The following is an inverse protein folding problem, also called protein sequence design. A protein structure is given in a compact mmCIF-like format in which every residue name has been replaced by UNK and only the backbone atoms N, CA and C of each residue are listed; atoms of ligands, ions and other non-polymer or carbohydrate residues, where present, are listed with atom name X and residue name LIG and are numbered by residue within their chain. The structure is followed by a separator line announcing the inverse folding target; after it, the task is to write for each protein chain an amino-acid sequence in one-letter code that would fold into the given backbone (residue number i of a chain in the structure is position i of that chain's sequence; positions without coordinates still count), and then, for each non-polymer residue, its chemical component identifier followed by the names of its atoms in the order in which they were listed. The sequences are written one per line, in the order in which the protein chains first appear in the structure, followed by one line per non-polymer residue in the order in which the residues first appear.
data_IF_760871235472
#
_entry.id   IF_760871235472
#
_cell.length_a   1.000
_cell.length_b   1.000
_cell.length_c   1.000
_cell.angle_alpha   90.00
_cell.angle_beta   90.00
_cell.angle_gamma   90.00
#
_symmetry.space_group_name_H-M   'P 1'
#
loop_
_entity.id
_entity.type
_entity.pdbx_description
1 polymer ?
#
# COMPACT_ATOMS: atom_id res chain seq x y z
N UNK A 1 -8.33 17.80 -17.14
CA UNK A 1 -7.64 17.66 -15.58
C UNK A 1 -7.00 16.14 -16.63
N UNK A 2 -6.21 15.97 -16.43
CA UNK A 2 -5.71 14.91 -16.70
C UNK A 2 -6.44 13.88 -16.17
N UNK A 3 -6.30 12.61 -16.64
CA UNK A 3 -6.65 11.47 -16.12
C UNK A 3 -5.78 10.77 -15.07
N UNK A 4 -6.38 10.82 -13.91
CA UNK A 4 -5.52 10.65 -12.52
C UNK A 4 -4.65 8.67 -12.98
N UNK A 5 -5.02 7.83 -13.95
CA UNK A 5 -4.19 6.89 -14.06
C UNK A 5 -2.76 7.68 -15.30
N UNK A 6 -2.78 8.85 -15.81
CA UNK A 6 -1.37 8.86 -16.50
C UNK A 6 -0.67 9.16 -15.24
N UNK A 7 -0.81 9.80 -13.68
CA UNK A 7 0.00 10.05 -12.61
C UNK A 7 0.76 8.47 -11.79
N UNK A 8 0.14 7.56 -12.22
CA UNK A 8 0.63 6.31 -11.67
C UNK A 8 2.17 6.07 -11.45
N UNK A 9 2.67 5.44 -10.76
CA UNK A 9 4.00 5.30 -10.90
C UNK A 9 4.60 3.82 -10.69
N UNK A 10 4.97 3.05 -11.39
CA UNK A 10 5.25 1.79 -11.87
C UNK A 10 6.12 1.23 -10.39
N UNK A 11 6.01 -0.26 -10.23
CA UNK A 11 6.05 -0.17 -8.87
C UNK A 11 7.84 -0.69 -9.05
N UNK A 12 8.61 -0.71 -10.07
CA UNK A 12 9.71 -1.36 -10.06
C UNK A 12 10.70 -0.03 -9.89
N UNK A 13 9.94 1.42 -10.31
CA UNK A 13 10.10 2.82 -10.39
C UNK A 13 10.32 3.45 -8.97
N UNK A 14 9.77 2.48 -7.81
CA UNK A 14 9.44 3.03 -6.51
C UNK A 14 10.64 3.85 -5.62
N UNK A 15 11.96 3.01 -5.79
CA UNK A 15 12.79 3.19 -5.20
C UNK A 15 13.60 4.61 -5.78
N UNK A 16 12.75 5.18 -6.51
CA UNK A 16 13.47 6.58 -7.03
C UNK A 16 12.73 7.76 -6.49
N UNK A 17 11.74 7.10 -6.15
CA UNK A 17 10.56 8.04 -5.55
C UNK A 17 10.83 8.66 -4.12
N UNK A 18 10.65 10.12 -3.79
CA UNK A 18 10.99 10.27 -2.21
C UNK A 18 9.50 10.65 -1.81
N UNK A 19 8.52 11.06 -2.56
CA UNK A 19 7.37 11.65 -2.42
C UNK A 19 6.22 10.70 -2.18
N UNK A 20 5.06 10.85 -1.92
CA UNK A 20 3.52 10.03 -2.14
C UNK A 20 3.22 9.88 -2.84
N UNK A 21 2.87 8.62 -3.55
CA UNK A 21 2.91 8.23 -5.13
C UNK A 21 1.34 7.81 -5.14
N UNK A 22 0.95 7.88 -6.17
CA UNK A 22 -0.14 6.70 -6.85
C UNK A 22 0.32 5.38 -7.73
N UNK A 23 -0.13 4.36 -7.19
CA UNK A 23 -0.05 3.55 -7.61
C UNK A 23 -1.08 2.86 -7.38
N UNK A 24 -1.49 1.55 -9.08
CA UNK A 24 -2.53 0.99 -9.51
C UNK A 24 -1.74 -0.60 -9.25
N UNK A 25 -2.65 -1.08 -9.24
CA UNK A 25 -1.79 -2.29 -9.24
C UNK A 25 -2.99 -3.75 -8.51
N UNK A 26 -2.72 -5.12 -8.63
CA UNK A 26 -3.20 -6.07 -8.10
C UNK A 26 -3.12 -6.25 -6.74
N UNK A 27 -3.46 -7.38 -5.88
CA UNK A 27 -3.53 -7.98 -4.88
C UNK A 27 -3.55 -9.32 -5.16
N UNK A 28 -1.99 -9.32 -4.28
CA UNK A 28 -1.68 -10.53 -5.04
C UNK A 28 -1.08 -11.81 -3.78
N UNK A 29 -1.52 -10.58 -2.23
CA UNK A 29 -1.66 -11.62 -1.36
C UNK A 29 -3.22 -11.12 -0.46
N UNK A 30 -3.68 -12.13 0.37
CA UNK A 30 -4.97 -11.48 1.25
C UNK A 30 -4.36 -10.17 2.06
N UNK A 31 -5.06 -9.54 2.62
CA UNK A 31 -4.56 -8.59 3.45
C UNK A 31 -4.92 -9.29 4.89
N UNK A 32 -3.74 -9.17 5.56
CA UNK A 32 -3.54 -9.29 6.62
C UNK A 32 -3.30 -8.26 8.00
N UNK A 33 -3.95 -8.28 9.36
CA UNK A 33 -3.87 -7.04 9.87
C UNK A 33 -3.45 -8.17 11.76
N UNK A 34 -2.90 -7.34 12.33
CA UNK A 34 -1.91 -7.39 13.59
C UNK A 34 -2.22 -6.59 14.50
N UNK A 35 -1.78 -6.49 15.77
CA UNK A 35 -1.88 -5.98 16.82
C UNK A 35 -0.64 -5.41 16.94
N UNK A 36 -0.39 -4.17 17.60
CA UNK A 36 1.53 -3.87 17.76
C UNK A 36 1.24 -3.61 18.62
N UNK A 37 1.69 -3.30 19.68
CA UNK A 37 2.58 -2.92 21.12
C UNK A 37 3.47 -1.86 21.39
N UNK A 38 3.31 -0.60 20.81
CA UNK A 38 3.90 0.27 20.92
C UNK A 38 4.71 0.45 22.88
N UNK A 39 5.69 1.39 22.52
CA UNK A 39 6.65 1.58 23.07
C UNK A 39 6.08 2.34 24.87
N UNK A 40 4.98 3.24 24.28
CA UNK A 40 4.21 3.77 25.34
C UNK A 40 3.31 2.90 26.10
N UNK A 41 2.99 1.70 25.32
CA UNK A 41 2.30 0.68 26.37
C UNK A 41 0.69 0.64 25.67
N UNK A 42 0.31 1.44 24.22
CA UNK A 42 -1.04 1.67 23.35
C UNK A 42 -0.69 0.70 22.58
N UNK A 43 -1.63 -0.13 21.85
CA UNK A 43 -2.17 -1.04 20.84
C UNK A 43 -2.23 -0.17 19.42
N UNK A 44 -1.67 -0.77 18.41
CA UNK A 44 -2.39 -0.10 17.35
C UNK A 44 -2.56 -1.35 16.11
N UNK A 45 -2.89 -1.06 15.13
CA UNK A 45 -3.48 -1.75 14.09
C UNK A 45 -2.33 -2.02 13.09
N UNK A 46 -1.85 -3.27 12.97
CA UNK A 46 -1.15 -2.77 11.50
C UNK A 46 -1.33 -4.06 10.25
N UNK A 47 -1.53 -2.89 9.27
CA UNK A 47 -2.29 -4.57 8.03
C UNK A 47 -0.96 -4.11 7.01
N UNK A 48 -0.69 -5.49 6.70
CA UNK A 48 0.02 -6.00 5.50
C UNK A 48 -0.67 -6.66 4.28
N UNK A 49 -0.29 -6.17 2.82
CA UNK A 49 -0.65 -6.70 1.58
C UNK A 49 0.28 -6.47 0.81
N UNK A 50 0.44 -7.74 -0.36
CA UNK A 50 1.28 -8.10 -1.25
C UNK A 50 0.66 -7.21 -2.65
N UNK A 51 1.06 -6.57 -3.17
CA UNK A 51 0.00 -6.05 -4.56
C UNK A 51 1.23 -5.59 -5.20
N UNK A 52 1.41 -5.88 -6.37
CA UNK A 52 1.70 -5.74 -7.99
C UNK A 52 1.23 -5.56 -9.32
N UNK A 53 2.36 -5.13 -9.87
CA UNK A 53 1.83 -4.86 -11.01
C UNK A 53 2.55 -5.79 -12.74
N UNK A 54 2.54 -5.29 -13.73
CA UNK A 54 3.25 -5.94 -14.73
C UNK A 54 5.11 -5.80 -14.07
N UNK A 55 5.44 -4.51 -13.84
CA UNK A 55 6.65 -4.79 -13.42
C UNK A 55 7.50 -5.35 -12.25
N UNK A 56 7.04 -5.41 -10.86
CA UNK A 56 7.20 -5.89 -9.83
C UNK A 56 6.23 -5.72 -9.06
N UNK A 57 6.44 -6.24 -7.69
CA UNK A 57 5.72 -6.48 -6.12
C UNK A 57 6.31 -5.82 -5.61
N UNK A 58 5.14 -5.16 -4.22
CA UNK A 58 6.08 -4.36 -3.24
C UNK A 58 4.74 -4.62 -2.38
N UNK A 59 5.48 -4.67 -0.49
CA UNK A 59 4.02 -4.61 0.38
C UNK A 59 3.88 -3.41 0.54
N UNK A 60 2.58 -2.87 0.70
CA UNK A 60 1.84 -2.22 1.08
C UNK A 60 1.35 -2.55 2.41
N UNK A 61 2.04 -1.23 3.71
CA UNK A 61 1.95 -1.52 4.90
C UNK A 61 1.12 -0.46 5.74
N UNK A 62 -0.09 -0.88 5.87
CA UNK A 62 -1.03 0.40 6.54
C UNK A 62 -1.39 -0.06 8.34
N UNK A 63 -1.89 1.70 8.47
CA UNK A 63 -1.56 1.34 10.33
C UNK A 63 -2.86 2.20 10.85
N UNK A 64 -3.09 2.03 11.76
CA UNK A 64 -4.35 2.40 12.53
C UNK A 64 -5.56 2.34 11.54
N UNK A 65 -6.51 3.08 11.39
CA UNK A 65 -7.69 2.89 10.64
C UNK A 65 -7.63 2.82 9.31
N UNK A 66 -6.62 2.90 8.43
CA UNK A 66 -6.10 2.39 7.20
C UNK A 66 -5.85 0.79 7.18
N UNK A 67 -5.32 -0.04 8.57
CA UNK A 67 -5.38 -1.23 8.76
C UNK A 67 -6.58 -2.16 8.26
N UNK A 68 -7.73 -1.55 8.94
CA UNK A 68 -9.08 -2.14 8.43
C UNK A 68 -9.08 -2.10 7.22
N UNK A 69 -8.60 -1.27 5.77
CA UNK A 69 -9.13 -1.30 4.65
C UNK A 69 -8.33 -2.28 3.82
N UNK A 70 -7.25 -2.31 4.08
CA UNK A 70 -6.15 -4.01 3.76
C UNK A 70 -7.12 -5.08 3.91
N UNK A 71 -7.57 -5.19 5.06
CA UNK A 71 -8.40 -6.53 5.74
C UNK A 71 -8.94 -7.03 4.67
N UNK A 72 -9.81 -5.90 4.28
CA UNK A 72 -11.29 -6.26 3.55
C UNK A 72 -10.92 -6.63 1.59
N UNK A 73 -9.66 -6.84 1.47
CA UNK A 73 -8.95 -6.89 -0.09
C UNK A 73 -8.79 -8.07 -0.54
N UNK A 74 -9.42 -9.05 -1.50
CA UNK A 74 -8.89 -10.30 -1.80
C UNK A 74 -7.70 -10.80 -2.90
N UNK A 75 -7.10 -11.43 -2.78
CA UNK A 75 -6.18 -11.76 -4.02
C UNK A 75 -7.11 -11.56 -5.55
N UNK A 76 -6.74 -10.81 -6.41
CA UNK A 76 -7.09 -10.69 -7.60
C UNK A 76 -8.32 -9.31 -8.05
N UNK A 77 -8.14 -8.65 -6.71
CA UNK A 77 -8.88 -7.57 -6.48
C UNK A 77 -7.66 -6.33 -7.18
N UNK A 78 -8.37 -5.69 -8.04
CA UNK A 78 -7.58 -4.07 -8.70
C UNK A 78 -7.68 -3.26 -7.33
N UNK A 79 -6.77 -2.75 -7.43
CA UNK A 79 -6.34 -1.76 -6.40
C UNK A 79 -5.52 -0.26 -6.31
N UNK A 80 -6.07 0.65 -6.40
CA UNK A 80 -5.68 1.78 -5.89
C UNK A 80 -4.95 2.62 -4.83
N UNK A 81 -4.11 2.63 -4.68
CA UNK A 81 -3.35 3.28 -3.63
C UNK A 81 -2.91 4.47 -3.99
N UNK A 82 -3.66 5.42 -3.20
CA UNK A 82 -3.29 7.44 -3.31
C UNK A 82 -2.54 7.40 -2.04
N UNK A 83 -1.43 8.51 -2.59
CA UNK A 83 -0.54 8.98 -1.28
C UNK A 83 0.00 8.13 -0.29
N UNK A 84 0.71 6.87 -0.89
CA UNK A 84 1.63 6.23 -0.12
C UNK A 84 3.25 6.30 -0.14
N UNK A 85 3.93 5.93 0.78
CA UNK A 85 5.17 6.87 0.57
C UNK A 85 5.96 5.34 0.57
N UNK A 86 7.07 5.50 -0.62
CA UNK A 86 7.82 4.22 -0.87
C UNK A 86 9.46 4.57 0.79
N UNK A 87 8.74 3.57 1.06
CA UNK A 87 10.61 3.20 1.99
C UNK A 87 11.62 1.84 2.20
N UNK A 88 12.42 2.54 2.07
CA UNK A 88 13.33 1.53 1.92
C UNK A 88 14.17 0.91 3.26
N UNK A 89 13.97 -0.24 4.14
CA UNK A 89 14.48 -0.49 5.48
C UNK A 89 15.84 -0.67 5.21
N UNK A 90 16.64 -0.63 6.48
CA UNK A 90 17.63 -0.79 6.76
C UNK A 90 18.25 -2.06 5.52
N UNK A 91 17.60 -3.33 5.67
CA UNK A 91 18.24 -4.63 4.78
C UNK A 91 17.81 -4.52 3.40
N UNK A 92 17.69 -3.11 2.73
CA UNK A 92 17.01 -3.38 1.40
C UNK A 92 15.51 -3.14 0.85
N UNK A 93 14.99 -3.80 1.99
CA UNK A 93 13.57 -4.01 1.16
C UNK A 93 12.80 -2.86 1.41
N UNK A 94 12.02 -3.19 -0.03
CA UNK A 94 11.40 -1.86 -0.50
C UNK A 94 10.35 -2.32 0.00
N UNK A 95 9.22 -1.37 1.00
CA UNK A 95 8.20 -1.21 1.18
C UNK A 95 7.13 -0.14 0.85
N UNK A 96 5.82 -0.01 0.39
CA UNK A 96 5.08 1.40 0.84
C UNK A 96 4.17 1.41 1.99
N UNK A 97 4.44 2.53 2.15
CA UNK A 97 3.80 3.08 3.55
C UNK A 97 2.85 3.93 3.82
N UNK A 98 0.94 3.38 4.21
CA UNK A 98 0.13 4.27 4.51
C UNK A 98 0.37 4.82 5.31
N UNK A 99 0.22 6.43 5.17
CA UNK A 99 -0.21 7.14 6.31
C UNK A 99 -1.65 7.58 6.23
N UNK A 100 -2.40 8.53 7.38
CA UNK A 100 -3.70 8.94 7.44
C UNK A 100 -4.47 9.60 6.17
N UNK A 101 -3.64 10.17 5.35
CA UNK A 101 -4.29 10.83 4.18
C UNK A 101 -4.10 9.71 2.95
N UNK A 102 -3.76 8.76 3.03
CA UNK A 102 -3.41 7.77 2.22
C UNK A 102 -4.91 7.00 1.94
N UNK A 103 -5.18 6.95 0.66
CA UNK A 103 -6.39 6.10 0.24
C UNK A 103 -6.34 5.24 -0.45
N UNK A 104 -6.80 4.11 -0.05
CA UNK A 104 -6.46 2.55 -0.58
C UNK A 104 -8.32 2.38 -1.04
N UNK A 105 -8.19 2.50 -2.68
CA UNK A 105 -9.54 1.68 -3.45
C UNK A 105 -9.61 0.41 -3.64
N UNK A 106 -10.73 -0.06 -3.96
CA UNK A 106 -10.75 -1.28 -4.97
C UNK A 106 -11.31 -0.75 -5.84
N UNK A 107 -10.56 -1.16 -6.99
CA UNK A 107 -11.47 -0.85 -8.41
C UNK A 107 -12.26 -2.39 -9.20
N UNK A 108 -13.26 -1.73 -8.82
CA UNK A 108 -14.78 -2.53 -9.45
C UNK A 108 -14.46 -2.97 -10.68
N UNK A 109 -14.24 -4.24 -11.48
CA UNK A 109 -14.66 -3.87 -12.87
C UNK A 109 -15.98 -3.76 -12.93
N UNK A 110 -16.12 -2.42 -13.84
CA UNK A 110 -17.69 -2.35 -14.70
C UNK A 110 -17.77 -3.27 -15.78
#
# INVERSE_FOLDING_TARGET
MPQLEALGVKIDALKSCAWPVLVESIALSRGAVQEVHLKDGSVVKKGEIVIGDDTAEVKLIAWREQAGKVMSIEPGERVRVVGAKPQISQMGILTLQASSFTRIERLRGR
#
